data_IF_202640371379
#
_entry.id   IF_202640371379
#
_cell.length_a   1.000
_cell.length_b   1.000
_cell.length_c   1.000
_cell.angle_alpha   90.00
_cell.angle_beta   90.00
_cell.angle_gamma   90.00
#
_symmetry.space_group_name_H-M   'P 1'
#
loop_
_entity.id
_entity.type
_entity.pdbx_description
1 polymer ?
#
# COMPACT_ATOMS: atom_id res chain seq x y z
N UNK A 1 -8.36 -35.23 -14.68
CA UNK A 1 -7.91 -33.66 -14.74
C UNK A 1 -7.24 -33.04 -15.43
N UNK A 2 -7.25 -31.97 -16.81
CA UNK A 2 -6.48 -31.34 -17.25
C UNK A 2 -5.95 -30.28 -16.19
N UNK A 3 -4.84 -29.63 -16.38
CA UNK A 3 -4.12 -28.97 -15.35
C UNK A 3 -4.88 -27.72 -15.51
N UNK A 4 -5.37 -27.13 -16.11
CA UNK A 4 -6.20 -26.04 -16.72
C UNK A 4 -7.50 -26.57 -15.71
N UNK A 5 -8.09 -27.18 -15.83
CA UNK A 5 -9.43 -27.91 -14.80
C UNK A 5 -8.90 -27.89 -13.33
N UNK A 6 -7.44 -28.40 -13.22
CA UNK A 6 -7.28 -28.39 -11.74
C UNK A 6 -7.26 -26.98 -10.93
N UNK A 7 -6.40 -25.95 -12.26
CA UNK A 7 -5.74 -25.04 -11.45
C UNK A 7 -7.17 -24.17 -11.35
N UNK A 8 -8.66 -24.19 -12.16
CA UNK A 8 -9.95 -23.55 -11.56
C UNK A 8 -10.55 -24.00 -10.63
N UNK A 9 -9.97 -25.48 -10.61
CA UNK A 9 -10.77 -26.11 -9.17
C UNK A 9 -10.58 -25.66 -8.08
N UNK A 10 -8.99 -25.69 -7.70
CA UNK A 10 -8.21 -25.01 -6.71
C UNK A 10 -8.75 -23.22 -6.76
N UNK A 11 -8.58 -22.88 -7.68
CA UNK A 11 -9.61 -20.72 -7.27
C UNK A 11 -10.69 -20.71 -7.31
N UNK A 12 -11.50 -22.47 -7.87
CA UNK A 12 -12.87 -21.91 -7.02
C UNK A 12 -13.57 -22.56 -5.90
N UNK A 13 -12.98 -23.55 -5.34
CA UNK A 13 -12.53 -23.54 -4.21
C UNK A 13 -12.00 -22.62 -3.27
N UNK A 14 -11.24 -22.12 -3.57
CA UNK A 14 -10.41 -20.87 -2.48
C UNK A 14 -11.92 -19.82 -2.62
N UNK A 15 -12.48 -19.45 -3.73
CA UNK A 15 -13.62 -18.08 -4.29
C UNK A 15 -14.62 -18.28 -3.18
N UNK A 16 -15.03 -19.90 -3.41
CA UNK A 16 -16.03 -20.25 -2.01
C UNK A 16 -16.03 -20.21 -1.13
N UNK A 17 -14.92 -20.66 -0.37
CA UNK A 17 -14.45 -20.88 1.30
C UNK A 17 -14.58 -18.99 1.31
N UNK A 18 -13.84 -17.99 0.44
CA UNK A 18 -14.16 -16.75 0.58
C UNK A 18 -15.37 -16.26 0.74
N UNK A 19 -16.18 -16.76 0.15
CA UNK A 19 -18.15 -16.29 0.25
C UNK A 19 -18.75 -16.65 1.37
N UNK A 20 -18.24 -17.74 1.94
CA UNK A 20 -18.77 -17.75 3.26
C UNK A 20 -18.07 -17.32 4.47
N UNK A 21 -17.32 -16.25 3.87
CA UNK A 21 -16.85 -15.62 5.35
C UNK A 21 -15.54 -16.48 5.98
N UNK A 22 -14.98 -17.29 5.51
CA UNK A 22 -13.34 -17.84 5.69
C UNK A 22 -12.20 -16.79 5.42
N UNK A 23 -11.53 -16.71 6.54
CA UNK A 23 -10.36 -15.69 5.96
C UNK A 23 -9.73 -16.05 4.74
N UNK A 24 -9.00 -15.18 4.26
CA UNK A 24 -8.89 -15.58 2.66
C UNK A 24 -7.12 -16.49 3.02
N UNK A 25 -6.66 -15.66 4.20
CA UNK A 25 -5.30 -17.26 4.37
C UNK A 25 -5.64 -18.41 5.04
N UNK A 26 -6.82 -19.01 5.59
CA UNK A 26 -7.17 -20.73 5.68
C UNK A 26 -7.61 -20.88 4.38
N UNK A 27 -8.54 -19.73 3.59
CA UNK A 27 -9.12 -20.64 2.23
C UNK A 27 -8.17 -20.55 1.28
N UNK A 28 -7.13 -19.92 1.28
CA UNK A 28 -5.52 -20.42 0.35
C UNK A 28 -5.03 -21.57 1.00
N UNK A 29 -4.62 -21.67 1.90
CA UNK A 29 -4.74 -23.02 2.69
C UNK A 29 -5.01 -23.86 2.35
N UNK A 30 -6.48 -24.11 2.94
CA UNK A 30 -7.19 -24.87 2.87
C UNK A 30 -7.14 -25.79 0.66
N UNK A 31 -7.72 -24.42 -0.07
CA UNK A 31 -7.92 -25.20 -1.19
C UNK A 31 -6.45 -25.45 -1.61
N UNK A 32 -5.41 -24.56 -1.82
CA UNK A 32 -3.41 -24.99 -1.94
C UNK A 32 -3.68 -26.81 -1.49
N UNK A 33 -3.99 -26.76 -0.10
CA UNK A 33 -3.74 -28.31 0.67
C UNK A 33 -4.16 -29.29 0.09
N UNK A 34 -5.90 -28.89 -0.65
CA UNK A 34 -6.75 -30.41 -0.97
C UNK A 34 -6.02 -30.42 -2.76
N UNK A 35 -5.37 -28.88 -3.42
CA UNK A 35 -4.68 -29.25 -4.48
C UNK A 35 -3.39 -30.55 -4.55
N UNK A 36 -2.76 -29.84 -3.70
CA UNK A 36 -1.53 -30.46 -3.52
C UNK A 36 -1.58 -31.96 -3.18
N UNK A 37 -2.42 -32.51 -2.55
CA UNK A 37 -3.14 -33.34 -2.18
C UNK A 37 -3.47 -34.31 -2.64
N UNK A 38 -4.49 -33.84 -3.66
CA UNK A 38 -4.75 -34.06 -5.02
C UNK A 38 -3.79 -34.72 -6.13
N UNK A 39 -2.52 -33.69 -6.28
CA UNK A 39 -1.58 -34.25 -6.90
C UNK A 39 -0.56 -35.27 -6.57
N UNK A 40 -0.14 -34.82 -5.79
CA UNK A 40 0.98 -35.55 -4.51
C UNK A 40 0.70 -37.05 -3.87
N UNK A 41 -0.24 -36.68 -2.94
CA UNK A 41 -0.38 -37.06 -2.19
C UNK A 41 0.38 -36.70 -0.79
N UNK A 42 -0.23 -37.72 0.29
CA UNK A 42 0.27 -36.96 1.72
C UNK A 42 1.35 -37.04 2.22
N UNK A 43 2.42 -37.91 1.69
CA UNK A 43 3.88 -38.11 2.56
C UNK A 43 4.49 -37.24 1.97
N UNK A 44 4.71 -36.39 0.35
CA UNK A 44 4.96 -35.43 -0.44
C UNK A 44 4.30 -33.89 0.10
N UNK A 45 2.71 -33.85 0.60
CA UNK A 45 2.53 -32.85 1.57
C UNK A 45 2.89 -32.50 2.60
N UNK A 46 3.33 -33.62 3.48
CA UNK A 46 3.66 -33.40 4.68
C UNK A 46 4.95 -33.04 4.79
N UNK A 47 5.56 -33.47 4.10
CA UNK A 47 7.45 -33.42 4.13
C UNK A 47 7.15 -31.69 3.36
N UNK A 48 6.82 -31.23 2.53
CA UNK A 48 6.58 -29.80 2.19
C UNK A 48 6.15 -28.80 3.15
N UNK A 49 5.06 -28.96 3.64
CA UNK A 49 4.33 -28.19 5.25
C UNK A 49 5.93 -27.81 6.01
N UNK A 50 6.08 -29.33 6.33
CA UNK A 50 7.40 -29.19 7.34
C UNK A 50 8.46 -28.27 7.11
N UNK A 51 9.21 -28.70 5.90
CA UNK A 51 9.96 -27.74 5.37
C UNK A 51 9.63 -26.39 5.38
N UNK A 52 8.88 -26.10 4.17
CA UNK A 52 8.47 -24.68 3.88
C UNK A 52 8.11 -23.73 5.19
N UNK A 53 7.24 -23.87 5.94
CA UNK A 53 6.73 -23.20 7.17
C UNK A 53 8.15 -22.91 8.07
N UNK A 54 8.93 -23.78 8.39
CA UNK A 54 10.23 -23.41 9.21
C UNK A 54 11.41 -22.70 8.38
N UNK A 55 11.03 -22.69 6.73
CA UNK A 55 12.10 -21.88 5.53
C UNK A 55 11.46 -20.80 5.88
N UNK A 56 10.46 -20.01 5.72
CA UNK A 56 9.67 -19.02 5.82
C UNK A 56 9.95 -18.17 7.22
N UNK A 57 9.32 -18.63 8.41
CA UNK A 57 9.32 -17.95 9.35
C UNK A 57 10.93 -17.88 9.98
N UNK A 58 12.22 -18.86 9.37
CA UNK A 58 13.61 -18.75 9.79
C UNK A 58 13.95 -17.42 9.04
N UNK A 59 13.11 -16.96 7.79
CA UNK A 59 13.72 -15.75 7.02
C UNK A 59 14.02 -14.50 8.12
N UNK A 60 15.41 -14.12 7.62
CA UNK A 60 15.56 -12.66 8.26
C UNK A 60 14.37 -11.75 8.05
N UNK A 61 14.56 -11.30 6.17
CA UNK A 61 14.02 -10.55 5.44
C UNK A 61 12.39 -9.93 6.59
N UNK A 62 11.77 -11.17 6.76
CA UNK A 62 10.33 -11.31 7.16
C UNK A 62 10.22 -10.58 8.55
N UNK A 63 11.38 -10.75 8.90
CA UNK A 63 11.52 -9.51 10.75
C UNK A 63 11.48 -8.52 10.24
N UNK A 64 11.20 -7.81 8.81
CA UNK A 64 11.36 -6.13 8.63
C UNK A 64 9.90 -5.65 8.55
N UNK A 65 8.74 -6.47 8.60
CA UNK A 65 7.72 -6.57 8.01
C UNK A 65 7.11 -5.85 9.27
N UNK A 66 7.11 -7.02 10.53
CA UNK A 66 6.78 -6.64 12.25
C UNK A 66 7.39 -5.16 12.95
N UNK A 67 8.31 -4.79 12.40
CA UNK A 67 9.12 -3.82 12.95
C UNK A 67 8.50 -2.72 12.11
N UNK A 68 8.52 -2.39 10.48
CA UNK A 68 7.53 -1.40 10.30
C UNK A 68 5.88 -0.80 10.58
N UNK A 69 5.60 -2.36 10.75
CA UNK A 69 3.97 -2.34 11.39
C UNK A 69 3.99 -1.73 12.91
N UNK A 70 5.44 -2.02 13.83
CA UNK A 70 5.49 -1.70 15.08
C UNK A 70 5.76 -0.13 15.10
N UNK A 71 6.40 0.76 14.25
CA UNK A 71 6.90 2.05 13.62
C UNK A 71 5.23 2.76 13.63
N UNK A 72 4.62 2.20 12.74
CA UNK A 72 3.78 2.51 12.29
C UNK A 72 2.46 2.97 13.59
N UNK A 73 2.48 1.98 14.13
CA UNK A 73 1.81 1.76 15.33
C UNK A 73 2.02 3.23 16.57
N UNK A 74 3.57 3.29 16.55
CA UNK A 74 4.32 3.83 17.55
C UNK A 74 4.25 5.36 17.07
N UNK A 75 4.09 5.55 15.83
CA UNK A 75 3.73 6.84 15.09
C UNK A 75 2.32 7.27 15.49
N UNK A 76 1.47 6.56 15.31
CA UNK A 76 -0.26 6.49 15.11
C UNK A 76 -0.81 6.93 17.22
N UNK A 77 -0.07 6.35 17.46
CA UNK A 77 0.29 6.77 19.36
C UNK A 77 0.95 7.56 19.64
N UNK A 78 1.60 7.92 19.14
CA UNK A 78 2.65 8.77 19.64
C UNK A 78 1.97 10.62 19.27
N UNK A 79 1.07 10.74 18.54
CA UNK A 79 0.53 11.62 17.98
C UNK A 79 0.82 12.45 16.97
N UNK A 80 1.52 11.79 16.17
CA UNK A 80 2.45 12.02 15.12
C UNK A 80 2.04 12.49 13.75
N UNK A 81 0.84 12.04 13.90
CA UNK A 81 -0.28 12.68 12.42
C UNK A 81 -0.81 13.96 12.93
N UNK A 82 -1.10 14.26 14.22
CA UNK A 82 -1.41 15.52 14.46
C UNK A 82 -0.46 16.54 13.97
N UNK A 83 0.69 16.80 14.42
CA UNK A 83 1.72 17.67 14.23
C UNK A 83 2.19 17.59 12.70
N UNK A 84 2.31 16.56 12.07
CA UNK A 84 2.45 16.78 10.44
C UNK A 84 1.05 17.24 9.79
N UNK A 85 -0.41 16.94 10.41
CA UNK A 85 -1.31 17.73 9.79
C UNK A 85 -1.27 19.53 9.98
N UNK A 86 -0.99 20.12 11.44
CA UNK A 86 -0.56 21.36 11.67
C UNK A 86 0.43 21.87 11.01
N UNK A 87 1.29 21.17 10.94
CA UNK A 87 2.47 21.89 9.58
C UNK A 87 2.10 22.19 8.31
N UNK A 88 1.34 20.98 7.98
CA UNK A 88 1.07 20.93 6.32
C UNK A 88 -0.25 21.88 6.33
N UNK A 89 -1.02 22.28 7.51
CA UNK A 89 -2.12 23.54 7.16
C UNK A 89 -1.65 24.99 7.23
N UNK A 90 -0.54 25.13 8.20
CA UNK A 90 0.22 25.82 8.02
C UNK A 90 1.24 26.55 6.92
N UNK A 91 1.67 25.36 6.12
CA UNK A 91 2.12 25.77 5.04
C UNK A 91 1.10 26.16 3.38
N UNK A 92 0.33 25.38 3.44
CA UNK A 92 -1.09 25.02 2.90
C UNK A 92 -2.07 26.08 3.12
N UNK A 93 -2.54 26.61 4.25
CA UNK A 93 -3.46 27.70 4.50
C UNK A 93 -3.70 28.48 3.96
N UNK A 94 -2.75 29.28 2.48
CA UNK A 94 -2.98 30.06 1.42
C UNK A 94 -3.62 29.83 0.01
N UNK A 95 -3.45 28.43 0.09
CA UNK A 95 -4.13 27.99 -1.09
C UNK A 95 -5.82 27.75 -0.55
N UNK A 96 -6.97 28.44 -2.23
CA UNK A 96 -8.17 27.78 -2.03
C UNK A 96 -7.87 26.62 -2.00
N UNK A 97 -9.37 25.82 -1.31
CA UNK A 97 -8.29 24.17 -0.68
C UNK A 97 -7.40 23.88 0.08
N UNK A 98 -6.99 24.83 0.77
CA UNK A 98 -5.57 24.46 1.51
C UNK A 98 -5.13 23.34 2.60
N UNK A 99 -6.61 23.33 3.32
CA UNK A 99 -6.66 22.17 3.95
C UNK A 99 -6.82 20.91 3.91
N UNK A 100 -7.29 20.93 2.70
CA UNK A 100 -7.81 19.49 1.67
C UNK A 100 -6.10 18.87 1.17
N UNK A 101 -5.38 19.91 0.70
CA UNK A 101 -3.71 19.86 0.27
C UNK A 101 -3.04 19.47 1.80
N UNK A 102 -3.12 20.03 2.68
CA UNK A 102 -2.71 19.79 3.87
C UNK A 102 -2.78 18.46 4.23
N UNK A 103 -4.14 17.78 4.06
CA UNK A 103 -4.51 16.60 4.81
C UNK A 103 -3.82 15.54 3.37
N UNK A 104 -3.69 15.86 2.12
CA UNK A 104 -3.08 14.96 1.42
C UNK A 104 -1.34 15.02 1.48
N UNK A 105 -0.56 16.19 1.57
CA UNK A 105 0.59 16.26 2.14
C UNK A 105 0.98 15.33 3.43
N UNK A 106 0.38 15.62 4.44
CA UNK A 106 0.17 14.91 5.67
C UNK A 106 0.16 13.44 5.21
N UNK A 107 -1.07 13.08 5.02
CA UNK A 107 -1.28 11.59 4.34
C UNK A 107 -0.13 11.19 3.17
N UNK A 108 0.60 12.18 3.18
CA UNK A 108 2.44 11.38 2.20
C UNK A 108 3.07 11.55 3.40
N UNK A 109 3.15 12.38 4.23
CA UNK A 109 4.66 12.33 5.17
C UNK A 109 4.36 11.27 6.40
N UNK A 110 3.07 10.90 6.56
CA UNK A 110 2.27 10.00 7.67
C UNK A 110 2.63 8.66 7.10
N UNK A 111 2.47 8.30 5.85
CA UNK A 111 2.63 7.12 5.20
C UNK A 111 3.73 6.70 4.94
N UNK A 112 4.78 7.53 4.61
CA UNK A 112 6.05 7.01 4.94
C UNK A 112 6.82 7.05 6.15
N UNK A 113 5.70 6.66 7.17
CA UNK A 113 6.35 5.86 8.30
C UNK A 113 4.97 5.04 8.57
N UNK A 114 3.49 4.93 7.92
CA UNK A 114 3.01 4.27 8.26
C UNK A 114 3.13 2.95 7.68
N UNK A 115 3.41 3.25 6.43
CA UNK A 115 3.52 2.20 5.39
C UNK A 115 2.03 1.04 5.07
N UNK A 116 0.94 1.99 5.45
CA UNK A 116 -0.57 0.92 4.97
C UNK A 116 -1.39 2.25 5.01
N UNK A 117 -1.92 1.86 3.51
CA UNK A 117 -2.85 2.66 3.13
C UNK A 117 -4.34 2.82 4.35
N UNK A 118 -5.10 1.85 4.75
CA UNK A 118 -6.05 2.17 5.38
C UNK A 118 -5.39 2.76 6.96
N UNK A 119 -4.57 2.61 7.32
CA UNK A 119 -4.30 3.34 8.74
C UNK A 119 -3.80 4.71 8.32
N UNK A 120 -3.35 4.98 7.34
CA UNK A 120 -3.12 6.24 7.15
C UNK A 120 -4.37 6.56 6.72
N UNK A 121 -5.32 6.51 5.90
CA UNK A 121 -6.62 7.08 5.67
C UNK A 121 -7.53 7.15 7.48
N UNK A 122 -7.30 6.06 8.13
CA UNK A 122 -8.49 6.16 9.22
C UNK A 122 -7.44 7.36 10.05
N UNK A 123 -6.30 7.47 10.30
CA UNK A 123 -5.23 8.26 11.04
C UNK A 123 -5.26 9.56 10.74
N UNK A 124 -5.05 9.84 9.29
CA UNK A 124 -5.93 11.77 9.25
C UNK A 124 -6.68 12.02 9.00
N UNK A 125 -7.88 10.83 8.71
CA UNK A 125 -9.22 11.18 9.09
C UNK A 125 -9.69 11.65 10.14
N UNK A 126 -9.11 11.18 11.65
CA UNK A 126 -9.24 11.34 12.82
C UNK A 126 -8.59 12.70 12.86
N UNK A 127 -8.16 12.86 12.40
CA UNK A 127 -7.31 14.82 12.84
C UNK A 127 -8.14 15.49 11.87
N UNK A 128 -7.88 15.31 10.27
CA UNK A 128 -8.37 16.67 9.67
C UNK A 128 -9.57 16.47 9.06
N UNK A 129 -10.63 15.48 9.38
CA UNK A 129 -11.97 15.38 9.44
C UNK A 129 -12.57 17.02 10.20
N UNK A 130 -12.67 17.03 11.32
CA UNK A 130 -13.24 17.45 12.32
C UNK A 130 -12.88 19.29 11.66
N UNK A 131 -11.14 19.46 11.39
CA UNK A 131 -10.63 20.36 10.99
C UNK A 131 -11.74 20.73 9.57
N UNK A 132 -11.46 20.10 8.67
CA UNK A 132 -12.39 20.59 7.48
C UNK A 132 -13.80 21.26 7.68
N UNK A 133 -14.21 20.19 8.58
CA UNK A 133 -16.09 20.65 8.66
C UNK A 133 -16.00 22.15 9.37
N UNK A 134 -15.54 22.14 10.55
CA UNK A 134 -14.86 23.37 11.01
C UNK A 134 -14.89 24.91 9.82
N UNK A 135 -13.99 24.39 9.63
CA UNK A 135 -13.86 25.03 8.21
C UNK A 135 -14.42 25.06 6.88
N UNK A 136 -15.55 24.47 7.21
CA UNK A 136 -16.64 24.47 6.12
C UNK A 136 -16.22 23.80 4.70
N UNK A 137 -15.57 23.03 4.70
CA UNK A 137 -15.36 22.29 3.94
C UNK A 137 -16.86 21.09 3.38
N UNK A 138 -16.72 20.79 2.39
CA UNK A 138 -17.76 20.21 1.89
C UNK A 138 -17.74 18.37 2.20
N UNK A 139 -18.55 17.81 3.22
CA UNK A 139 -17.83 16.41 2.95
C UNK A 139 -17.80 15.37 1.75
N UNK A 140 -17.94 16.05 0.49
CA UNK A 140 -17.69 15.42 -0.55
C UNK A 140 -16.40 15.44 -0.59
N UNK A 141 -15.61 16.38 -0.69
CA UNK A 141 -14.48 16.81 -1.30
C UNK A 141 -13.71 16.53 0.19
N UNK A 142 -13.93 16.63 1.17
CA UNK A 142 -13.28 15.76 2.53
C UNK A 142 -12.89 14.61 2.43
N UNK A 143 -13.88 13.71 2.63
CA UNK A 143 -13.97 12.54 2.11
C UNK A 143 -13.26 11.37 1.12
N UNK A 144 -13.35 12.34 -0.16
CA UNK A 144 -12.93 12.11 -1.32
C UNK A 144 -11.32 12.23 -1.02
N UNK A 145 -10.84 13.50 -0.44
CA UNK A 145 -9.53 13.38 -0.10
C UNK A 145 -8.85 12.84 0.57
N UNK A 146 -9.24 12.34 1.62
CA UNK A 146 -8.94 12.09 3.02
C UNK A 146 -8.58 10.38 2.66
N UNK A 147 -9.54 9.76 1.52
CA UNK A 147 -9.81 8.29 0.96
C UNK A 147 -8.87 8.34 0.00
N UNK A 148 -8.34 9.44 -0.80
CA UNK A 148 -7.29 9.30 -1.71
C UNK A 148 -5.90 8.99 -1.02
N UNK A 149 -6.01 10.38 0.03
CA UNK A 149 -4.55 10.84 0.56
C UNK A 149 -3.94 9.19 1.45
N UNK A 150 -4.96 8.21 2.12
CA UNK A 150 -4.97 7.26 2.33
C UNK A 150 -4.00 6.05 1.46
N UNK A 151 -3.97 6.00 0.29
CA UNK A 151 -3.43 5.19 -0.81
C UNK A 151 -2.11 5.73 -0.91
N UNK A 152 -1.53 6.74 -0.42
CA UNK A 152 0.11 7.64 -0.55
C UNK A 152 0.60 6.98 0.45
N UNK A 153 -0.21 5.65 1.40
CA UNK A 153 1.10 5.15 2.61
C UNK A 153 1.43 3.99 1.82
N UNK A 154 1.06 3.23 0.67
CA UNK A 154 1.60 2.38 0.41
C UNK A 154 2.46 2.31 -0.70
N UNK A 155 2.45 3.71 -1.63
CA UNK A 155 3.30 4.46 -2.20
C UNK A 155 4.40 5.21 -2.14
N UNK A 156 4.66 5.54 -1.07
CA UNK A 156 5.97 6.43 -0.31
C UNK A 156 6.33 5.71 0.80
N UNK A 157 7.71 5.02 0.53
CA UNK A 157 8.31 4.21 1.05
C UNK A 157 8.45 4.51 2.50
N UNK A 158 8.64 4.08 3.92
CA UNK A 158 8.79 2.83 3.75
C UNK A 158 7.06 2.02 3.47
N UNK A 159 7.09 0.66 2.85
CA UNK A 159 6.05 0.59 2.64
C UNK A 159 5.84 -1.09 3.10
N UNK A 160 4.59 -1.54 3.75
CA UNK A 160 4.57 -2.92 3.85
C UNK A 160 4.27 -3.74 2.46
N UNK A 161 2.98 -3.34 1.62
CA UNK A 161 3.03 -3.87 0.60
C UNK A 161 4.11 -4.11 -0.30
N UNK A 162 4.93 -3.07 -0.09
CA UNK A 162 6.17 -3.12 -1.40
C UNK A 162 7.46 -4.30 -1.00
N UNK A 163 7.18 -4.26 0.37
CA UNK A 163 8.33 -5.28 1.20
C UNK A 163 8.12 -6.35 0.86
N UNK A 164 6.51 -6.90 0.84
CA UNK A 164 6.08 -8.09 0.47
C UNK A 164 6.05 -8.29 -0.60
N UNK A 165 5.63 -7.54 -1.85
CA UNK A 165 5.93 -7.85 -3.14
C UNK A 165 7.73 -8.03 -3.06
N UNK A 166 8.52 -7.30 -2.46
CA UNK A 166 10.16 -7.53 -2.73
C UNK A 166 10.54 -8.87 -2.61
N UNK A 167 9.68 -9.58 -1.23
CA UNK A 167 9.98 -11.05 -0.99
C UNK A 167 9.75 -12.13 -1.66
N UNK A 168 8.45 -11.55 -2.40
CA UNK A 168 7.68 -12.32 -3.47
C UNK A 168 8.21 -12.48 -4.58
N UNK A 169 8.45 -11.49 -5.13
CA UNK A 169 9.38 -11.33 -6.59
C UNK A 169 11.09 -11.18 -6.61
N UNK A 170 11.23 -11.85 -5.16
CA UNK A 170 12.80 -11.97 -5.01
C UNK A 170 13.94 -10.99 -5.27
N UNK A 171 13.19 -9.42 -4.86
CA UNK A 171 14.07 -8.26 -5.42
C UNK A 171 14.66 -7.53 -4.74
N UNK A 172 15.26 -6.83 -4.35
CA UNK A 172 16.14 -5.99 -3.55
C UNK A 172 15.09 -5.16 -2.66
N UNK A 173 14.57 -4.80 -1.82
CA UNK A 173 13.42 -4.13 -0.90
C UNK A 173 14.29 -2.46 -1.09
N UNK A 174 15.48 -2.13 -0.95
CA UNK A 174 15.97 -0.85 -0.89
C UNK A 174 15.86 -0.30 -1.98
N UNK A 175 15.93 -0.72 -3.27
CA UNK A 175 15.89 -0.29 -4.68
C UNK A 175 14.43 -0.24 -5.32
N UNK A 176 13.62 -1.08 -4.57
CA UNK A 176 12.12 -1.13 -4.96
C UNK A 176 11.46 0.03 -3.94
N UNK A 177 11.74 0.80 -2.71
CA UNK A 177 11.47 1.90 -2.15
C UNK A 177 12.20 2.86 -2.96
N UNK A 178 13.39 3.07 -3.56
CA UNK A 178 14.07 3.89 -4.40
C UNK A 178 12.84 4.24 -5.62
N UNK A 179 12.25 3.27 -6.52
CA UNK A 179 11.62 3.50 -7.65
C UNK A 179 10.34 3.79 -6.93
N UNK A 180 9.74 3.22 -5.90
CA UNK A 180 8.81 4.03 -5.68
C UNK A 180 8.17 5.64 -4.99
N UNK A 181 9.71 6.14 -4.92
CA UNK A 181 9.85 7.94 -4.52
C UNK A 181 9.21 8.31 -5.27
N UNK A 182 9.78 8.36 -6.51
CA UNK A 182 9.06 9.79 -7.60
C UNK A 182 7.78 9.15 -7.75
N UNK A 183 7.50 8.21 -8.10
CA UNK A 183 5.84 7.84 -8.19
C UNK A 183 4.98 8.72 -7.32
N UNK A 184 5.26 8.13 -5.95
CA UNK A 184 4.67 8.47 -4.61
C UNK A 184 4.76 10.18 -4.62
N UNK A 185 6.21 10.74 -4.86
CA UNK A 185 5.78 12.31 -5.42
C UNK A 185 4.95 12.89 -6.39
N UNK A 186 4.53 12.21 -7.61
CA UNK A 186 4.14 12.32 -8.68
C UNK A 186 2.35 12.10 -8.12
N UNK A 187 2.04 11.48 -7.26
CA UNK A 187 0.99 11.01 -6.82
C UNK A 187 0.28 12.34 -5.81
N UNK A 188 1.28 12.48 -4.70
CA UNK A 188 1.24 13.79 -4.41
C UNK A 188 0.65 15.01 -4.47
N UNK A 189 1.78 14.82 -5.72
CA UNK A 189 1.62 16.43 -6.25
C UNK A 189 -0.09 16.38 -7.03
N UNK A 190 -0.29 15.52 -8.08
CA UNK A 190 -1.22 14.91 -8.63
C UNK A 190 -2.81 15.49 -7.77
N UNK A 191 -2.55 14.45 -6.29
CA UNK A 191 -4.08 14.80 -6.01
C UNK A 191 -3.94 16.26 -5.83
N UNK A 192 -2.81 17.22 -4.96
CA UNK A 192 -2.81 18.48 -5.16
C UNK A 192 -3.10 19.73 -5.96
N UNK A 193 -2.81 19.09 -7.28
CA UNK A 193 -3.22 19.78 -8.50
C UNK A 193 -4.61 19.36 -8.70
N UNK A 194 -5.32 18.00 -8.43
CA UNK A 194 -6.56 17.96 -8.33
C UNK A 194 -7.64 18.37 -7.57
N UNK A 195 -7.03 18.93 -6.11
CA UNK A 195 -8.07 19.73 -5.69
C UNK A 195 -7.88 20.63 -5.97
N UNK A 196 -6.47 21.79 -5.92
CA UNK A 196 -6.53 22.54 -6.89
C UNK A 196 -7.96 23.02 -7.39
N UNK A 197 -7.75 22.10 -8.74
CA UNK A 197 -8.93 22.08 -9.89
C UNK A 197 -10.53 22.21 -9.86
N UNK A 198 -10.37 21.20 -9.06
CA UNK A 198 -11.54 20.83 -8.62
C UNK A 198 -12.51 22.13 -7.83
N UNK A 199 -11.98 22.48 -6.62
CA UNK A 199 -12.24 23.66 -5.88
C UNK A 199 -12.69 25.03 -7.01
N UNK A 200 -12.25 25.06 -8.16
CA UNK A 200 -11.85 26.16 -8.64
C UNK A 200 -13.34 25.81 -9.66
N UNK A 201 -13.84 24.86 -10.13
CA UNK A 201 -14.67 23.99 -11.19
C UNK A 201 -15.66 23.48 -10.41
N UNK A 202 -15.88 23.41 -9.25
CA UNK A 202 -17.02 23.44 -8.64
C UNK A 202 -17.08 23.99 -7.31
N UNK A 203 -17.83 25.21 -7.33
CA UNK A 203 -18.35 25.64 -6.12
C UNK A 203 -19.35 25.37 -5.16
N UNK A 204 -18.35 26.41 -3.67
CA UNK A 204 -18.99 25.19 -2.49
C UNK A 204 -18.63 24.31 -2.14
N UNK A 205 -17.54 23.51 -2.69
CA UNK A 205 -16.37 22.55 -1.65
C UNK A 205 -15.32 23.06 -0.82
N UNK A 206 -14.93 24.20 -1.31
CA UNK A 206 -14.09 24.55 -0.14
C UNK A 206 -14.39 25.86 0.31
N UNK A 207 -13.87 26.56 1.22
CA UNK A 207 -14.04 27.88 1.63
C UNK A 207 -13.42 28.96 0.56
N UNK A 208 -13.88 30.25 0.59
CA UNK A 208 -13.24 31.29 -0.05
C UNK A 208 -12.02 31.73 0.62
N UNK A 209 -10.94 31.91 -0.17
CA UNK A 209 -9.57 31.65 0.67
C UNK A 209 -9.51 32.19 2.25
N UNK A 210 -9.17 31.10 3.24
CA UNK A 210 -9.44 31.73 4.83
C UNK A 210 -8.49 33.12 5.05
N UNK A 211 -8.95 34.61 5.62
CA UNK A 211 -9.08 35.46 5.66
C UNK A 211 -7.97 35.02 7.17
N UNK A 212 -7.75 34.09 8.14
CA UNK A 212 -7.39 33.38 8.98
C UNK A 212 -6.07 32.41 8.56
N UNK A 213 -5.38 32.84 7.92
CA UNK A 213 -3.58 32.60 7.90
C UNK A 213 -3.17 32.41 9.30
N UNK A 214 -3.33 30.90 9.84
CA UNK A 214 -1.96 31.00 10.50
C UNK A 214 -0.83 30.90 10.54
N UNK A 215 -0.30 32.25 10.76
CA UNK A 215 1.21 32.63 10.57
C UNK A 215 1.74 30.81 11.13
N UNK A 216 2.82 30.05 10.37
CA UNK A 216 3.28 28.96 10.86
C UNK A 216 4.22 29.40 12.14
N UNK A 217 3.90 28.78 13.10
CA UNK A 217 4.66 29.19 14.49
C UNK A 217 5.68 27.99 14.45
N UNK A 218 6.92 28.65 15.12
CA UNK A 218 8.14 27.42 15.72
C UNK A 218 7.90 26.39 16.31
N UNK A 219 6.36 25.81 16.48
CA UNK A 219 6.17 24.52 17.43
C UNK A 219 5.72 23.86 16.30
N UNK A 220 4.95 24.42 14.84
CA UNK A 220 4.86 23.50 14.21
C UNK A 220 5.55 23.25 13.20
N UNK A 221 7.00 23.88 13.10
CA UNK A 221 8.44 23.55 12.61
C UNK A 221 8.88 22.55 13.81
N UNK A 222 8.57 22.58 14.94
CA UNK A 222 9.45 21.69 15.80
C UNK A 222 8.41 20.56 15.93
N UNK A 223 7.44 20.35 15.46
CA UNK A 223 6.29 19.51 15.75
C UNK A 223 6.80 18.72 14.14
N UNK A 224 7.20 18.96 12.89
CA UNK A 224 7.75 18.33 12.46
C UNK A 224 9.22 17.17 11.99
N UNK A 225 9.89 17.92 13.01
CA UNK A 225 11.27 17.66 12.81
C UNK A 225 12.03 16.25 13.50
N UNK A 226 10.97 16.02 14.58
CA UNK A 226 11.30 14.15 14.61
C UNK A 226 10.84 13.67 13.61
N UNK A 227 10.05 13.33 12.58
CA UNK A 227 9.58 13.21 11.61
C UNK A 227 10.60 13.26 10.24
N UNK A 228 11.27 13.91 10.64
CA UNK A 228 12.27 14.31 9.42
C UNK A 228 13.39 13.76 9.91
N UNK A 229 13.57 13.93 10.73
CA UNK A 229 14.77 12.68 11.66
C UNK A 229 14.28 11.86 11.68
N UNK A 230 13.97 10.84 11.79
CA UNK A 230 13.19 9.18 11.55
C UNK A 230 13.54 9.58 10.16
N UNK A 231 12.95 9.87 9.20
CA UNK A 231 13.28 9.85 8.41
C UNK A 231 14.61 9.71 7.61
N UNK A 232 15.63 10.73 7.82
CA UNK A 232 16.42 10.48 7.23
C UNK A 232 17.39 9.60 8.05
N UNK A 233 17.25 9.17 9.01
CA UNK A 233 17.98 8.30 9.87
C UNK A 233 17.53 6.98 9.06
N UNK A 234 16.22 6.22 9.13
CA UNK A 234 15.95 5.33 8.41
C UNK A 234 16.62 5.52 6.72
N UNK A 235 16.28 6.10 5.99
CA UNK A 235 16.19 6.24 4.49
C UNK A 235 18.26 6.61 3.99
N UNK A 236 18.33 7.34 5.29
CA UNK A 236 19.68 8.00 5.45
C UNK A 236 20.81 6.69 5.04
N UNK A 237 20.62 6.12 6.70
CA UNK A 237 21.35 4.74 6.59
C UNK A 237 20.81 3.79 6.26
N UNK A 238 19.64 3.07 5.11
CA UNK A 238 19.78 2.29 3.85
C UNK A 238 20.53 2.75 2.72
N UNK A 239 20.08 3.79 2.54
CA UNK A 239 20.77 4.36 1.34
C UNK A 239 22.55 4.55 1.49
N UNK A 240 22.67 5.12 2.03
CA UNK A 240 24.02 5.30 2.90
C UNK A 240 25.05 3.83 2.94
N UNK A 241 24.16 2.66 2.81
CA UNK A 241 25.20 1.72 3.30
C UNK A 241 24.72 1.20 4.79
N UNK A 242 25.00 2.03 6.28
CA UNK A 242 25.09 1.52 7.01
C UNK A 242 24.05 0.21 7.87
N UNK A 243 22.68 0.43 7.08
CA UNK A 243 21.69 -0.30 7.78
C UNK A 243 21.14 -1.59 6.57
N UNK A 244 20.51 -2.08 6.44
CA UNK A 244 20.17 -2.92 5.76
C UNK A 244 18.36 -2.77 5.93
N UNK A 245 17.78 -2.76 4.93
CA UNK A 245 16.41 -2.41 5.39
C UNK A 245 15.71 -3.15 6.43
N UNK A 246 15.57 -4.07 6.94
CA UNK A 246 15.49 -4.86 8.34
C UNK A 246 16.04 -4.27 9.78
N UNK A 247 17.19 -3.50 9.41
CA UNK A 247 17.99 -3.07 10.97
C UNK A 247 17.46 -1.20 10.27
N UNK A 248 17.06 -0.94 9.33
CA UNK A 248 16.47 0.49 9.46
C UNK A 248 15.03 0.51 9.23
N UNK A 249 14.40 -0.46 9.72
CA UNK A 249 12.62 -0.71 10.18
C UNK A 249 13.26 -1.00 12.15
N UNK A 250 13.73 -1.50 12.45
CA UNK A 250 14.47 -1.98 13.42
C UNK A 250 14.86 -0.20 14.46
N UNK A 251 15.54 0.87 13.89
CA UNK A 251 16.02 2.00 13.88
C UNK A 251 15.04 2.96 13.93
N UNK A 252 14.34 3.10 13.09
CA UNK A 252 12.62 3.33 12.61
C UNK A 252 11.62 2.90 14.07
N UNK A 253 11.31 2.16 13.96
CA UNK A 253 10.81 1.89 15.53
C UNK A 253 11.07 2.21 16.56
N UNK A 254 12.30 2.39 16.88
CA UNK A 254 12.94 2.78 18.27
C UNK A 254 13.12 4.22 18.19
N UNK A 255 13.11 5.14 16.75
CA UNK A 255 12.61 6.31 16.86
C UNK A 255 12.04 6.33 17.02
N UNK A 256 11.29 6.45 16.16
CA UNK A 256 9.59 6.77 16.56
C UNK A 256 8.83 6.39 17.73
N UNK A 257 8.98 5.62 18.59
CA UNK A 257 9.00 4.95 19.81
C UNK A 257 9.48 6.38 20.97
N UNK A 258 11.05 6.92 20.42
CA UNK A 258 11.78 7.40 21.50
C UNK A 258 11.13 9.26 21.18
N UNK A 259 10.91 9.62 19.91
CA UNK A 259 9.54 10.37 19.75
C UNK A 259 8.39 10.57 20.26
N UNK A 260 7.65 9.70 20.15
CA UNK A 260 6.15 9.71 21.03
C UNK A 260 6.19 9.60 22.64
N UNK A 261 7.47 8.97 22.82
CA UNK A 261 7.87 9.25 24.51
C UNK A 261 7.99 10.80 24.64
N UNK A 262 9.51 11.84 24.05
CA UNK A 262 9.30 13.33 24.62
C UNK A 262 8.48 13.87 23.97
N UNK A 263 7.39 13.45 23.48
CA UNK A 263 6.07 13.93 23.62
C UNK A 263 4.96 13.64 24.66
N UNK A 264 5.67 12.47 25.10
CA UNK A 264 4.78 12.32 26.55
C UNK A 264 3.45 11.75 26.18
N UNK A 265 2.68 11.16 24.73
CA UNK A 265 1.76 10.58 24.58
C UNK A 265 1.63 9.25 24.45
N UNK A 266 2.76 8.63 24.53
CA UNK A 266 3.03 7.15 25.15
C UNK A 266 2.63 6.82 26.76
N UNK A 267 1.36 6.20 26.86
CA UNK A 267 1.25 5.40 28.28
C UNK A 267 1.28 4.28 27.99
N UNK A 268 1.42 3.73 29.45
CA UNK A 268 1.58 2.44 29.65
C UNK A 268 1.26 1.12 28.70
N UNK A 269 -0.55 1.27 29.19
CA UNK A 269 -1.76 0.73 28.29
C UNK A 269 -1.23 1.04 26.38
N UNK A 270 -1.16 2.26 26.03
CA UNK A 270 -0.69 2.76 24.32
C UNK A 270 0.30 2.24 23.94
N UNK A 271 0.75 1.88 24.82
CA UNK A 271 2.49 1.00 24.24
C UNK A 271 2.32 -0.40 24.30
N UNK A 272 1.46 -1.17 25.14
CA UNK A 272 1.20 -2.88 25.18
C UNK A 272 0.07 -2.57 23.75
N UNK A 273 -0.44 -1.84 23.30
CA UNK A 273 -1.78 -1.83 22.31
C UNK A 273 -0.94 -1.87 20.97
N UNK A 274 0.13 -0.95 21.13
CA UNK A 274 0.89 -1.27 19.71
C UNK A 274 1.48 -2.79 19.49
N UNK A 275 2.32 -3.22 20.67
CA UNK A 275 2.62 -4.62 20.72
C UNK A 275 1.24 -5.57 19.88
N UNK A 276 0.56 -5.39 20.92
CA UNK A 276 -0.52 -6.34 20.57
C UNK A 276 -1.24 -6.50 18.85
N UNK A 277 -1.48 -4.92 18.92
CA UNK A 277 -1.99 -4.91 17.28
C UNK A 277 -0.38 -5.12 16.27
N UNK A 278 0.86 -5.44 16.61
CA UNK A 278 1.58 -5.35 15.94
C UNK A 278 1.62 -7.23 15.60
N UNK A 279 1.78 -8.12 16.96
CA UNK A 279 1.63 -9.17 16.74
C UNK A 279 0.31 -9.66 15.62
N UNK A 280 -0.88 -8.92 16.42
CA UNK A 280 -2.01 -9.42 15.40
C UNK A 280 -1.82 -9.50 13.79
N UNK A 281 -1.46 -8.30 13.37
CA UNK A 281 -1.24 -7.84 12.24
C UNK A 281 -0.29 -8.60 11.45
N UNK A 282 0.71 -8.98 12.29
CA UNK A 282 2.13 -9.67 11.41
C UNK A 282 1.87 -11.10 11.31
N UNK A 283 0.97 -12.06 12.97
CA UNK A 283 0.82 -13.06 12.37
C UNK A 283 -0.39 -13.25 11.24
N UNK A 284 -1.36 -12.70 11.10
CA UNK A 284 -2.12 -12.06 10.57
C UNK A 284 -1.86 -12.36 8.83
N UNK A 285 -0.62 -11.65 8.68
CA UNK A 285 0.44 -11.75 7.60
C UNK A 285 1.09 -12.66 7.02
N UNK A 286 1.79 -13.58 8.65
CA UNK A 286 2.21 -14.64 8.32
C UNK A 286 1.76 -15.99 8.15
N UNK A 287 -0.05 -15.82 8.10
CA UNK A 287 -0.62 -16.80 7.83
C UNK A 287 -1.21 -16.43 6.30
N UNK A 288 -1.29 -15.71 5.95
CA UNK A 288 -1.57 -15.25 4.30
C UNK A 288 -0.15 -15.81 3.72
N UNK A 289 0.93 -15.53 4.57
CA UNK A 289 2.45 -16.34 3.72
C UNK A 289 2.26 -17.73 3.48
N UNK A 290 1.86 -18.35 4.25
CA UNK A 290 1.79 -19.87 4.60
C UNK A 290 0.92 -20.31 3.41
N UNK A 291 -0.28 -19.73 3.83
CA UNK A 291 -1.42 -19.96 2.70
C UNK A 291 -1.33 -19.72 0.49
N UNK A 292 -0.83 -18.84 0.83
CA UNK A 292 0.05 -18.49 0.10
C UNK A 292 1.05 -19.41 -1.07
N UNK A 293 2.11 -19.88 0.11
CA UNK A 293 2.85 -20.21 -0.51
C UNK A 293 2.44 -22.19 -0.79
N UNK A 294 1.72 -22.58 0.38
CA UNK A 294 0.99 -23.98 0.02
C UNK A 294 0.15 -24.15 -1.66
N UNK A 295 -0.94 -22.70 -1.65
CA UNK A 295 -1.82 -22.84 -3.24
C UNK A 295 -0.50 -22.50 -4.33
N UNK A 296 0.25 -21.83 -4.17
CA UNK A 296 1.06 -21.72 -5.28
C UNK A 296 1.95 -22.57 -5.49
N UNK A 297 2.49 -23.63 -4.54
CA UNK A 297 3.03 -24.61 -4.72
C UNK A 297 2.12 -25.59 -5.58
N UNK A 298 0.97 -25.80 -4.75
CA UNK A 298 -0.24 -26.21 -5.34
C UNK A 298 -0.45 -26.31 -7.16
N UNK A 299 -0.64 -24.48 -7.20
CA UNK A 299 -0.47 -24.22 -8.90
C UNK A 299 0.09 -24.44 -9.96
N UNK A 300 1.95 -24.30 -8.84
CA UNK A 300 2.98 -25.12 -9.80
C UNK A 300 2.99 -26.25 -10.22
N UNK A 301 2.34 -27.16 -9.62
CA UNK A 301 2.66 -28.55 -9.95
C UNK A 301 1.76 -28.49 -11.08
N UNK A 302 0.10 -27.57 -11.30
CA UNK A 302 -0.30 -27.94 -12.48
C UNK A 302 0.14 -27.65 -13.69
N UNK A 303 1.66 -27.04 -13.41
CA UNK A 303 2.05 -26.22 -14.72
C UNK A 303 1.62 -25.26 -15.33
N UNK A 304 0.08 -24.90 -14.82
CA UNK A 304 -0.82 -23.43 -15.15
C UNK A 304 -0.21 -22.14 -15.78
N UNK A 305 0.58 -22.01 -14.65
CA UNK A 305 1.51 -20.62 -14.84
C UNK A 305 2.42 -20.74 -16.09
N UNK A 306 2.90 -21.54 -16.15
CA UNK A 306 3.51 -21.79 -17.39
C UNK A 306 3.02 -21.68 -18.79
N UNK A 307 1.94 -22.58 -19.10
CA UNK A 307 0.72 -22.59 -19.89
C UNK A 307 -0.16 -21.41 -20.23
N UNK A 308 -0.06 -20.53 -19.33
CA UNK A 308 -0.40 -18.99 -19.40
C UNK A 308 0.11 -18.10 -19.45
N UNK A 309 1.25 -18.49 -19.59
CA UNK A 309 2.74 -17.88 -20.19
C UNK A 309 3.15 -17.67 -21.32
N UNK A 310 2.24 -18.92 -22.09
CA UNK A 310 3.08 -19.79 -23.82
C UNK A 310 1.36 -19.36 -24.12
N UNK A 311 0.47 -19.23 -23.73
CA UNK A 311 -0.93 -19.08 -24.36
C UNK A 311 -1.30 -17.41 -24.73
N UNK A 312 -0.48 -16.76 -23.86
CA UNK A 312 -0.54 -15.44 -23.78
C UNK A 312 0.32 -14.74 -25.01
N UNK A 313 1.41 -15.80 -25.13
CA UNK A 313 3.08 -15.28 -26.26
C UNK A 313 2.13 -15.54 -27.39
N UNK A 314 1.42 -16.68 -27.52
CA UNK A 314 0.75 -17.30 -28.64
C UNK A 314 -0.70 -15.92 -29.27
N UNK A 315 -1.13 -15.41 -28.45
CA UNK A 315 -1.57 -14.19 -28.69
C UNK A 315 -1.57 -12.91 -29.54
N UNK A 316 -0.21 -13.35 -29.44
CA UNK A 316 0.49 -11.42 -30.28
C UNK A 316 0.39 -10.52 -29.69
N UNK A 317 0.06 -10.50 -28.25
CA UNK A 317 -0.12 -9.17 -27.74
C UNK A 317 1.30 -8.59 -27.36
N UNK A 318 0.96 -7.17 -27.48
CA UNK A 318 2.34 -6.49 -27.03
C UNK A 318 2.48 -6.84 -25.82
N UNK A 319 4.01 -7.20 -25.25
CA UNK A 319 3.55 -6.91 -23.61
C UNK A 319 3.36 -5.61 -22.41
N UNK A 320 3.17 -4.69 -23.85
CA UNK A 320 1.97 -3.22 -23.18
C UNK A 320 0.96 -3.79 -23.11
N UNK A 321 0.37 -4.31 -23.69
CA UNK A 321 -1.36 -4.77 -23.44
C UNK A 321 -1.44 -5.92 -22.52
N UNK A 322 -0.80 -6.59 -22.51
CA UNK A 322 -0.85 -7.74 -21.02
C UNK A 322 -0.33 -6.84 -19.68
N UNK A 323 0.46 -6.25 -20.09
CA UNK A 323 0.56 -5.10 -18.44
C UNK A 323 -0.63 -4.93 -18.41
N UNK A 324 -1.05 -3.98 -19.23
CA UNK A 324 -2.32 -2.93 -18.98
C UNK A 324 -3.94 -4.16 -18.68
N UNK A 325 -4.14 -5.50 -19.37
CA UNK A 325 -5.07 -5.99 -18.90
C UNK A 325 -4.73 -6.87 -17.41
N UNK A 326 -3.72 -6.58 -16.97
CA UNK A 326 -3.09 -7.53 -15.68
C UNK A 326 -3.57 -6.28 -14.74
N UNK A 327 -3.07 -4.84 -14.78
CA UNK A 327 -3.35 -3.79 -14.22
C UNK A 327 -5.32 -3.26 -14.00
N UNK A 328 -5.56 -3.63 -15.27
CA UNK A 328 -7.08 -3.55 -15.02
C UNK A 328 -8.14 -4.33 -14.21
N UNK A 329 -6.97 -5.93 -14.32
CA UNK A 329 -7.32 -6.59 -12.94
C UNK A 329 -6.84 -6.61 -11.80
N UNK A 330 -5.83 -6.01 -11.16
CA UNK A 330 -6.10 -5.64 -10.14
C UNK A 330 -6.65 -4.03 -9.84
N UNK A 331 -7.36 -3.44 -10.22
CA UNK A 331 -8.14 -2.06 -9.95
C UNK A 331 -9.33 -3.04 -9.72
N UNK A 332 -10.10 -3.83 -10.62
CA UNK A 332 -11.21 -4.43 -10.35
C UNK A 332 -11.07 -5.01 -8.82
N UNK A 333 -9.86 -6.09 -8.52
CA UNK A 333 -9.76 -6.70 -7.82
C UNK A 333 -9.60 -5.74 -6.06
N UNK A 334 -8.90 -4.64 -5.68
CA UNK A 334 -8.94 -3.75 -5.42
C UNK A 334 -9.84 -3.03 -4.82
N UNK A 335 -10.81 -2.63 -5.70
CA UNK A 335 -12.46 -2.59 -5.25
C UNK A 335 -13.14 -3.21 -4.32
N UNK A 336 -12.39 -4.83 -4.10
CA UNK A 336 -13.05 -5.79 -3.08
C UNK A 336 -12.45 -6.09 -2.16
N UNK A 337 -10.55 -6.10 -2.39
CA UNK A 337 -9.99 -6.77 -1.29
C UNK A 337 -9.01 -5.77 -0.91
N UNK A 338 -7.97 -5.87 0.37
CA UNK A 338 -7.06 -5.34 0.55
C UNK A 338 -5.66 -5.39 -0.19
N UNK A 339 -5.05 -4.58 0.10
CA UNK A 339 -3.42 -4.63 -0.48
C UNK A 339 -2.89 -5.87 -0.14
N UNK A 340 -2.85 -6.50 0.67
CA UNK A 340 -1.91 -7.42 1.37
C UNK A 340 -2.26 -8.92 0.66
N UNK A 341 -3.82 -8.86 0.95
CA UNK A 341 -4.43 -9.74 0.58
C UNK A 341 -3.96 -9.95 -1.38
N UNK A 342 -4.31 -9.20 -1.56
CA UNK A 342 -4.62 -8.90 -3.48
C UNK A 342 -3.09 -9.37 -3.81
N UNK A 343 -1.70 -8.46 -3.14
CA UNK A 343 -0.39 -8.53 -3.92
C UNK A 343 -0.29 -10.40 -3.25
N UNK A 344 -0.59 -10.92 -2.41
CA UNK A 344 0.07 -12.20 -1.60
C UNK A 344 -0.66 -13.25 -2.41
N UNK A 345 -1.94 -13.11 -3.31
CA UNK A 345 -2.73 -13.76 -4.32
C UNK A 345 -1.98 -14.11 -5.44
N UNK A 346 -1.71 -12.63 -6.18
CA UNK A 346 -1.65 -12.40 -7.26
C UNK A 346 -0.49 -12.67 -8.20
N UNK A 347 0.57 -11.90 -7.24
CA UNK A 347 2.21 -11.43 -7.89
C UNK A 347 2.61 -13.17 -8.42
N UNK A 348 2.19 -14.49 -6.97
CA UNK A 348 3.11 -15.73 -8.12
C UNK A 348 2.84 -15.84 -9.09
N UNK A 349 1.61 -15.69 -9.65
CA UNK A 349 1.25 -15.83 -10.63
C UNK A 349 1.27 -14.55 -11.56
N UNK A 350 1.01 -13.67 -11.73
CA UNK A 350 1.50 -12.67 -12.53
C UNK A 350 3.30 -12.62 -12.93
N UNK A 351 3.45 -12.53 -11.31
CA UNK A 351 5.39 -12.47 -12.01
C UNK A 351 5.92 -13.03 -13.11
N UNK A 352 5.48 -14.57 -13.00
CA UNK A 352 6.52 -15.29 -14.15
C UNK A 352 6.02 -15.16 -15.51
N UNK A 353 5.00 -14.66 -15.54
CA UNK A 353 4.12 -14.63 -16.48
C UNK A 353 4.85 -13.26 -17.38
N UNK A 354 5.16 -12.13 -16.44
CA UNK A 354 5.80 -10.93 -16.74
C UNK A 354 7.26 -11.03 -16.85
N UNK A 355 7.26 -11.82 -16.44
CA UNK A 355 9.01 -12.46 -16.40
C UNK A 355 9.80 -13.04 -17.68
N UNK A 356 8.66 -13.45 -18.16
CA UNK A 356 8.53 -14.36 -19.48
C UNK A 356 8.68 -13.17 -21.19
N UNK A 357 7.92 -12.30 -20.45
CA UNK A 357 7.91 -11.30 -22.01
C UNK A 357 8.97 -10.50 -22.04
N UNK A 358 9.36 -9.92 -22.97
CA UNK A 358 10.25 -8.85 -23.65
C UNK A 358 9.70 -7.76 -23.64
N UNK A 359 10.50 -6.66 -22.56
CA UNK A 359 9.75 -5.16 -22.59
C UNK A 359 11.19 -4.18 -23.09
N UNK A 360 12.36 -4.85 -23.47
CA UNK A 360 13.48 -4.10 -24.15
C UNK A 360 14.07 -3.31 -22.91
N UNK A 361 14.08 -4.36 -21.85
CA UNK A 361 14.48 -3.35 -20.52
C UNK A 361 15.41 -4.99 -19.77
N UNK A 362 16.61 -4.82 -18.88
CA UNK A 362 17.10 -5.50 -17.94
C UNK A 362 15.75 -5.99 -17.18
N UNK A 363 15.60 -7.97 -16.53
CA UNK A 363 14.83 -8.55 -16.07
C UNK A 363 14.49 -7.74 -14.48
N UNK A 364 15.69 -7.19 -14.10
CA UNK A 364 15.65 -6.54 -12.58
C UNK A 364 14.72 -5.52 -13.04
N UNK A 365 15.04 -4.38 -13.89
CA UNK A 365 13.97 -3.19 -13.67
C UNK A 365 12.64 -3.58 -14.11
N UNK A 366 12.05 -4.64 -15.02
CA UNK A 366 11.10 -5.25 -15.21
C UNK A 366 10.14 -5.57 -14.12
N UNK A 367 10.84 -6.05 -13.16
CA UNK A 367 10.66 -6.70 -12.08
C UNK A 367 10.24 -5.47 -11.22
N UNK A 368 10.69 -4.47 -10.97
CA UNK A 368 11.02 -2.94 -9.88
C UNK A 368 10.12 -2.37 -10.43
N UNK A 369 9.77 -2.02 -11.57
CA UNK A 369 8.54 -1.28 -12.67
C UNK A 369 7.80 -1.93 -12.11
N UNK A 370 7.25 -3.42 -12.52
CA UNK A 370 5.94 -4.16 -12.30
C UNK A 370 5.47 -3.85 -10.80
N UNK A 371 5.92 -4.19 -10.08
CA UNK A 371 5.77 -4.08 -8.76
C UNK A 371 5.22 -2.83 -8.35
N UNK A 372 5.99 -1.45 -8.57
CA UNK A 372 5.35 -0.31 -8.69
C UNK A 372 4.25 -0.13 -9.08
N UNK A 373 3.77 -0.57 -10.37
CA UNK A 373 2.64 -0.78 -11.12
C UNK A 373 1.49 -1.48 -10.55
N UNK A 374 1.96 -2.53 -9.98
CA UNK A 374 1.15 -2.95 -9.26
C UNK A 374 0.44 -2.18 -8.00
N UNK A 375 1.37 -1.53 -7.21
CA UNK A 375 0.71 -1.12 -5.94
C UNK A 375 0.13 0.58 -6.51
N UNK A 376 0.30 0.91 -7.45
CA UNK A 376 -0.49 2.18 -8.12
C UNK A 376 -1.84 1.56 -8.30
N UNK A 377 -1.78 0.40 -8.85
CA UNK A 377 -3.17 -0.32 -9.40
C UNK A 377 -3.94 -0.53 -8.17
N UNK A 378 -3.19 -1.30 -7.29
CA UNK A 378 -3.67 -1.42 -5.59
C UNK A 378 -4.40 -0.15 -5.38
N UNK A 379 -3.78 0.83 -5.09
CA UNK A 379 -4.20 1.84 -4.75
C UNK A 379 -5.47 2.69 -5.13
N UNK A 380 -5.09 2.73 -6.67
CA UNK A 380 -6.63 3.11 -7.41
C UNK A 380 -7.59 2.32 -7.12
N UNK A 381 -7.88 0.89 -6.95
CA UNK A 381 -8.76 -0.08 -6.50
C UNK A 381 -9.31 0.21 -5.17
N UNK A 382 -8.32 0.64 -3.92
CA UNK A 382 -8.97 0.95 -3.22
C UNK A 382 -9.76 2.04 -3.22
N UNK A 383 -9.84 2.98 -3.90
CA UNK A 383 -10.38 4.16 -4.37
C UNK A 383 -12.29 3.23 -5.09
N UNK A 384 -11.72 2.88 -6.22
CA UNK A 384 -13.10 2.98 -6.97
C UNK A 384 -14.02 1.84 -6.48
N UNK A 385 -15.27 1.91 -6.86
CA UNK A 385 -16.23 1.35 -6.75
C UNK A 385 -16.52 0.16 -6.87
N UNK A 386 -16.98 -0.99 -6.18
CA UNK A 386 -17.96 -1.07 -5.29
C UNK A 386 -17.87 -0.67 -4.29
N UNK A 387 -16.93 -1.30 -3.66
CA UNK A 387 -16.15 -1.13 -2.29
C UNK A 387 -15.65 -0.27 -2.26
N UNK A 388 -13.94 -0.26 -2.30
CA UNK A 388 -12.59 1.16 -1.93
C UNK A 388 -12.58 1.05 -1.06
N UNK A 389 -12.03 0.20 -0.61
CA UNK A 389 -11.38 0.08 1.28
C UNK A 389 -11.64 1.26 1.60
N UNK A 390 -10.85 1.91 1.52
CA UNK A 390 -10.14 3.40 1.84
C UNK A 390 -11.54 4.40 2.41
N UNK A 391 -12.34 3.95 0.83
CA UNK A 391 -13.57 4.79 1.12
C UNK A 391 -14.59 4.92 1.96
N UNK A 392 -15.06 3.38 2.36
CA UNK A 392 -15.73 2.89 3.11
C UNK A 392 -15.16 2.87 4.44
N UNK A 393 -13.58 3.16 5.00
CA UNK A 393 -13.22 3.52 6.09
C UNK A 393 -13.48 4.86 6.28
N UNK A 394 -13.01 5.94 5.74
CA UNK A 394 -13.22 6.96 6.04
C UNK A 394 -14.70 7.30 6.01
N UNK A 395 -15.52 7.00 5.34
CA UNK A 395 -16.68 6.99 5.20
C UNK A 395 -17.78 6.51 6.66
N UNK A 396 -16.84 5.50 6.93
CA UNK A 396 -17.36 5.03 8.68
C UNK A 396 -16.96 6.40 9.82
N UNK A 397 -16.30 7.09 9.46
CA UNK A 397 -16.11 8.09 10.53
C UNK A 397 -16.54 9.14 10.40
N UNK A 398 -16.68 9.38 8.48
CA UNK A 398 -17.69 10.66 8.49
C UNK A 398 -19.59 10.57 8.48
N UNK A 399 -20.07 10.14 9.25
CA UNK A 399 -20.88 9.24 9.33
C UNK A 399 -22.15 10.54 8.78
N UNK A 400 -21.95 11.63 8.93
CA UNK A 400 -23.03 12.46 8.16
C UNK A 400 -22.94 12.94 6.72
N UNK A 401 -22.05 12.05 5.85
CA UNK A 401 -21.79 12.12 4.75
C UNK A 401 -22.04 10.92 3.64
N UNK A 402 -23.08 10.82 3.36
CA UNK A 402 -23.54 9.44 1.92
C UNK A 402 -22.41 9.03 1.60
N UNK A 403 -22.59 7.67 1.76
CA UNK A 403 -21.11 6.95 0.95
C UNK A 403 -21.22 7.54 -0.82
N UNK A 404 -22.43 7.45 -1.37
CA UNK A 404 -22.74 8.48 -3.00
C UNK A 404 -21.54 9.15 -2.60
N UNK A 405 -21.91 10.30 -1.71
CA UNK A 405 -20.71 11.16 -2.20
C UNK A 405 -19.72 11.15 -2.08
N UNK A 406 -18.96 10.70 -1.29
CA UNK A 406 -17.55 9.95 -1.01
C UNK A 406 -16.96 9.63 -2.33
N UNK A 407 -18.12 8.88 -3.42
CA UNK A 407 -17.76 8.05 -3.95
C UNK A 407 -17.47 8.76 -5.52
N UNK A 408 -18.00 10.55 -5.41
CA UNK A 408 -18.14 11.42 -6.17
C UNK A 408 -16.93 12.36 -5.93
N UNK A 409 -16.12 12.21 -4.72
CA UNK A 409 -15.48 13.04 -4.20
C UNK A 409 -14.03 12.33 -4.18
N UNK A 410 -13.90 11.19 -4.79
CA UNK A 410 -13.16 10.76 -5.40
C UNK A 410 -12.57 10.54 -6.43
N UNK A 411 -13.78 10.63 -7.68
CA UNK A 411 -13.23 11.02 -8.86
C UNK A 411 -12.59 11.69 -9.64
N UNK A 412 -11.58 13.45 -9.02
CA UNK A 412 -10.69 14.09 -9.31
C UNK A 412 -9.48 13.29 -9.09
N UNK A 413 -9.60 12.34 -8.52
CA UNK A 413 -8.05 11.42 -7.63
C UNK A 413 -8.33 10.07 -8.90
N UNK A 414 -9.14 9.91 -8.81
CA UNK A 414 -9.15 8.16 -9.94
C UNK A 414 -8.78 8.53 -11.66
N UNK A 415 -9.16 10.13 -11.56
CA UNK A 415 -9.04 10.77 -12.70
C UNK A 415 -6.88 11.08 -12.83
N UNK A 416 -6.69 11.69 -11.59
CA UNK A 416 -4.97 11.68 -11.49
C UNK A 416 -4.33 10.16 -11.45
N UNK A 417 -5.02 9.36 -11.24
CA UNK A 417 -4.33 8.02 -10.66
C UNK A 417 -4.17 7.29 -12.50
N UNK A 418 -5.36 7.62 -12.96
CA UNK A 418 -5.46 7.22 -14.55
C UNK A 418 -3.86 7.85 -15.27
N UNK A 419 -4.28 9.07 -14.75
CA UNK A 419 -3.33 9.72 -16.03
C UNK A 419 -1.50 9.45 -15.46
N UNK A 420 -1.40 8.83 -14.31
CA UNK A 420 -0.46 8.97 -13.14
C UNK A 420 0.16 7.09 -13.91
N UNK A 421 -0.77 6.21 -13.42
CA UNK A 421 -0.17 5.03 -14.01
C UNK A 421 -0.33 4.95 -15.56
N UNK A 422 -0.96 5.42 -16.48
CA UNK A 422 -0.52 5.69 -17.71
C UNK A 422 0.59 6.21 -17.87
N UNK A 423 1.26 7.03 -17.29
CA UNK A 423 2.24 7.90 -17.53
C UNK A 423 3.65 6.89 -17.52
N UNK A 424 3.40 6.19 -16.47
CA UNK A 424 4.44 5.60 -15.80
C UNK A 424 4.56 3.89 -16.57
N UNK A 425 3.05 3.66 -17.19
CA UNK A 425 3.26 2.54 -18.19
C UNK A 425 4.32 2.83 -19.09
N UNK A 426 3.80 3.56 -20.14
CA UNK A 426 4.51 4.45 -20.87
C UNK A 426 6.14 4.80 -20.99
N UNK A 427 6.04 5.42 -19.97
CA UNK A 427 7.66 5.73 -19.29
C UNK A 427 7.99 5.30 -18.20
N UNK A 428 8.42 4.07 -18.04
CA UNK A 428 9.36 3.01 -16.57
C UNK A 428 10.36 3.86 -16.62
N UNK A 429 11.02 4.51 -17.10
CA UNK A 429 12.33 5.28 -16.72
C UNK A 429 12.04 6.23 -15.63
N UNK A 430 10.97 6.57 -15.47
CA UNK A 430 10.93 7.74 -14.14
C UNK A 430 10.55 7.16 -12.91
N UNK A 431 10.22 5.77 -12.45
CA UNK A 431 10.25 5.20 -11.81
C UNK A 431 11.66 4.51 -11.47
N UNK A 432 12.24 4.14 -12.45
CA UNK A 432 13.54 3.27 -12.55
C UNK A 432 14.79 4.69 -12.25
N UNK A 433 14.32 5.84 -11.85
CA UNK A 433 15.44 6.83 -12.60
C UNK A 433 16.43 6.69 -11.06
N UNK A 434 15.56 6.92 -9.67
CA UNK A 434 16.65 6.86 -9.31
C UNK A 434 17.11 5.63 -8.00
N UNK A 435 16.53 4.41 -8.81
CA UNK A 435 17.96 3.42 -9.07
C UNK A 435 18.95 3.36 -9.04
N UNK A 436 19.52 3.67 -10.04
CA UNK A 436 20.85 4.27 -10.29
C UNK A 436 21.96 4.86 -9.28
N UNK A 437 21.38 5.27 -8.88
CA UNK A 437 21.85 6.31 -7.33
C UNK A 437 22.35 5.45 -5.86
N UNK A 438 21.48 4.05 -5.93
CA UNK A 438 21.24 2.85 -4.87
C UNK A 438 22.35 1.87 -5.29
N UNK A 439 22.91 1.80 -4.77
CA UNK A 439 24.00 0.82 -4.88
C UNK A 439 23.51 -0.91 -4.70
#
# INVERSE_FOLDING_TARGET
MTAITMALSIFGVMLVLMAIRIPIAVAMFGAGTAGYLMQTGWGAYSNFLNTQAFARFASYDLSVIPLFILMGHFATQGGISKSLFQFAASVMGGFKGGLAMAAVLASAAFGAICGSSVATAATITGVALPEMKRHGYSGRLSTGTLAAGGTLGILIPPSVPLVIYAILAEQNIAKLFAAAMVPGIIAMCGYMIAIAIYVRVVPGQAPEVDAHREKMSLNDIMGIVPIAVIFMLVFGGIYGGYFTPTEGAGVGAASTFVAALLKREITWPKFKECFYATAESSAMIFLIFIGADVMNSSLALTQVPNQLAAVVASWGLSPLMVVTAILLFYVVLGAVMDELSMILLTIPIFFPMIMGLDFGMPKESVAIWFGIMVLMTVGFGMLAPPVGLNVYVVNTMAKDVPISESYKGVMPFLISDTIRTTLLLFFPGIALWLIQYVA
#
